data_IF_196387787384
#
_entry.id   IF_196387787384
#
_cell.length_a   1.000
_cell.length_b   1.000
_cell.length_c   1.000
_cell.angle_alpha   90.00
_cell.angle_beta   90.00
_cell.angle_gamma   90.00
#
_symmetry.space_group_name_H-M   'P 1'
#
loop_
_entity.id
_entity.type
_entity.pdbx_description
1 polymer ?
#
# COMPACT_ATOMS: atom_id res chain seq x y z
N UNK A 1 -15.65 -28.21 14.72
CA UNK A 1 -16.43 -26.94 14.58
C UNK A 1 -15.12 -25.79 13.97
N UNK A 2 -15.91 -24.81 12.92
CA UNK A 2 -14.95 -24.65 12.54
C UNK A 2 -14.95 -23.48 13.79
N UNK A 3 -13.62 -22.63 13.89
CA UNK A 3 -13.43 -21.76 15.01
C UNK A 3 -13.56 -20.59 14.31
N UNK A 4 -15.23 -19.55 15.11
CA UNK A 4 -16.04 -18.82 14.48
C UNK A 4 -15.14 -17.56 15.21
N UNK A 5 -14.21 -17.28 15.79
CA UNK A 5 -13.19 -16.16 16.31
C UNK A 5 -12.05 -15.87 15.43
N UNK A 6 -11.75 -17.36 14.74
CA UNK A 6 -10.41 -17.12 13.76
C UNK A 6 -11.26 -16.43 12.58
N UNK A 7 -12.63 -17.27 12.03
CA UNK A 7 -13.32 -16.72 11.06
C UNK A 7 -13.86 -15.16 11.22
N UNK A 8 -14.00 -15.01 12.57
CA UNK A 8 -14.72 -13.60 12.41
C UNK A 8 -13.09 -12.49 12.17
N UNK A 9 -12.27 -12.25 12.85
CA UNK A 9 -10.81 -12.23 12.45
C UNK A 9 -10.82 -11.50 11.41
N UNK A 10 -10.90 -13.06 10.38
CA UNK A 10 -10.39 -13.08 8.92
C UNK A 10 -11.48 -11.81 8.39
N UNK A 11 -12.92 -12.18 8.65
CA UNK A 11 -13.98 -10.65 7.98
C UNK A 11 -13.51 -9.37 8.49
N UNK A 12 -13.07 -9.59 9.67
CA UNK A 12 -12.85 -8.14 10.38
C UNK A 12 -10.88 -7.41 9.68
N UNK A 13 -9.98 -8.10 9.51
CA UNK A 13 -8.81 -7.99 8.42
C UNK A 13 -9.36 -7.91 7.61
N UNK A 14 -10.03 -8.45 6.06
CA UNK A 14 -10.54 -8.24 5.24
C UNK A 14 -11.22 -6.87 4.75
N UNK A 15 -12.08 -6.44 5.86
CA UNK A 15 -12.50 -5.30 5.76
C UNK A 15 -11.62 -4.30 6.03
N UNK A 16 -10.68 -4.32 6.90
CA UNK A 16 -9.93 -3.01 7.11
C UNK A 16 -8.88 -3.06 6.02
N UNK A 17 -8.51 -3.88 5.74
CA UNK A 17 -7.44 -3.86 4.45
C UNK A 17 -8.30 -3.53 2.99
N UNK A 18 -9.57 -3.70 3.28
CA UNK A 18 -10.09 -3.61 1.94
C UNK A 18 -10.17 -1.66 2.18
N UNK A 19 -10.44 -0.99 3.55
CA UNK A 19 -9.89 0.00 3.53
C UNK A 19 -8.78 1.07 3.14
N UNK A 20 -7.74 0.35 3.77
CA UNK A 20 -6.19 0.18 3.93
C UNK A 20 -6.12 0.62 1.77
N UNK A 21 -6.74 -0.65 1.53
CA UNK A 21 -6.18 -0.73 -0.44
C UNK A 21 -7.36 0.52 -1.01
N UNK A 22 -8.00 1.35 -0.76
CA UNK A 22 -8.75 2.56 -1.01
C UNK A 22 -7.37 3.87 -1.47
N UNK A 23 -6.66 3.63 -0.30
CA UNK A 23 -5.73 4.67 -0.34
C UNK A 23 -4.76 4.56 -0.13
N UNK A 24 -4.00 3.34 -0.30
CA UNK A 24 -2.49 2.62 -0.07
C UNK A 24 -2.91 1.36 -0.92
N UNK A 25 -2.60 1.45 -2.14
CA UNK A 25 -2.38 0.09 -2.95
C UNK A 25 -1.64 -0.93 -2.44
N UNK A 26 -0.34 -0.38 -2.54
CA UNK A 26 0.62 -1.44 -1.70
C UNK A 26 0.46 -2.08 -1.00
N UNK A 27 0.45 -1.23 0.59
CA UNK A 27 -0.10 -1.81 1.55
C UNK A 27 -1.21 -2.64 1.78
N UNK A 28 -2.35 -2.37 1.08
CA UNK A 28 -3.75 -3.06 0.69
C UNK A 28 -2.94 -4.54 0.10
N UNK A 29 -1.77 -4.77 -1.18
CA UNK A 29 -1.45 -5.94 -1.20
C UNK A 29 -0.54 -6.41 -0.70
N UNK A 30 0.26 -6.18 0.09
CA UNK A 30 1.18 -6.72 1.59
C UNK A 30 0.11 -6.81 2.41
N UNK A 31 -0.86 -6.62 3.21
CA UNK A 31 -1.36 -7.27 4.39
C UNK A 31 -2.32 -8.33 3.32
N UNK A 32 -2.66 -8.10 2.44
CA UNK A 32 -3.81 -9.01 1.56
C UNK A 32 -2.66 -10.29 1.37
N UNK A 33 -1.33 -10.39 0.98
CA UNK A 33 -0.61 -11.57 1.33
C UNK A 33 -0.04 -11.93 2.38
N UNK A 34 0.03 -11.39 3.58
CA UNK A 34 -0.17 -11.50 4.91
C UNK A 34 -1.05 -12.77 5.70
N UNK A 35 -2.11 -11.67 5.27
CA UNK A 35 -3.45 -12.55 5.42
C UNK A 35 -4.31 -13.86 4.94
N UNK A 36 -3.36 -14.17 3.91
CA UNK A 36 -3.83 -15.03 3.19
C UNK A 36 -2.90 -16.04 3.71
N UNK A 37 -1.43 -16.21 3.80
CA UNK A 37 -0.55 -16.88 4.29
C UNK A 37 -1.13 -17.54 5.58
N UNK A 38 -1.43 -16.59 6.12
CA UNK A 38 -2.18 -17.51 7.80
C UNK A 38 -3.69 -17.56 7.09
N UNK A 39 -4.13 -17.67 6.56
CA UNK A 39 -5.13 -18.41 6.35
C UNK A 39 -4.79 -19.44 6.13
N UNK A 40 -4.14 -19.96 4.70
CA UNK A 40 -3.62 -21.06 4.40
C UNK A 40 -2.79 -21.98 5.33
N UNK A 41 -1.90 -21.12 6.45
CA UNK A 41 -1.61 -22.38 7.85
C UNK A 41 -2.84 -22.65 8.39
N UNK A 42 -3.82 -21.50 8.86
CA UNK A 42 -4.96 -22.08 8.79
C UNK A 42 -5.54 -22.99 8.66
N UNK A 43 -5.83 -23.14 7.30
CA UNK A 43 -6.47 -24.64 6.47
C UNK A 43 -5.23 -25.80 6.39
N UNK A 44 -4.29 -25.20 6.58
CA UNK A 44 -3.91 -26.90 6.31
C UNK A 44 -3.08 -27.41 7.06
N UNK A 45 -3.81 -27.66 8.63
CA UNK A 45 -3.82 -27.70 9.93
C UNK A 45 -4.53 -29.47 9.70
N UNK A 46 -3.24 -30.47 10.03
CA UNK A 46 -3.91 -31.33 9.79
C UNK A 46 -4.42 -32.18 11.26
N UNK A 47 -5.87 -32.89 11.04
CA UNK A 47 -6.63 -33.23 12.22
C UNK A 47 -6.24 -33.98 13.70
N UNK A 48 -5.02 -34.37 13.67
CA UNK A 48 -3.94 -34.13 14.24
C UNK A 48 -3.49 -33.03 15.30
N UNK A 49 -3.42 -31.95 14.67
CA UNK A 49 -2.98 -30.73 15.29
C UNK A 49 -4.34 -30.33 16.02
N UNK A 50 -5.66 -30.78 15.77
CA UNK A 50 -6.74 -30.55 16.80
C UNK A 50 -7.02 -30.75 18.06
N UNK A 51 -5.60 -31.34 18.76
CA UNK A 51 -5.89 -31.88 20.47
C UNK A 51 -4.82 -30.62 20.69
N UNK A 52 -4.12 -30.37 19.75
CA UNK A 52 -2.95 -28.93 20.22
C UNK A 52 -3.39 -27.63 20.71
N UNK A 53 -4.43 -26.92 21.67
CA UNK A 53 -4.49 -25.89 22.14
C UNK A 53 -3.51 -24.62 22.07
N UNK A 54 -2.28 -25.28 21.67
CA UNK A 54 -1.12 -24.30 21.84
C UNK A 54 -0.89 -23.58 19.67
N UNK A 55 -1.57 -25.08 19.11
CA UNK A 55 -1.06 -24.33 17.83
C UNK A 55 -2.47 -23.18 17.22
N UNK A 56 -3.38 -23.31 18.16
CA UNK A 56 -4.67 -22.77 17.69
C UNK A 56 -4.90 -21.44 17.96
N UNK A 57 -3.64 -21.31 19.20
CA UNK A 57 -3.31 -20.55 19.89
C UNK A 57 -2.48 -19.14 19.24
N UNK A 58 -1.19 -19.94 19.02
CA UNK A 58 -0.53 -18.95 18.57
C UNK A 58 -0.84 -18.81 16.96
N UNK A 59 -1.49 -19.23 15.89
CA UNK A 59 -2.43 -18.30 14.92
C UNK A 59 -3.02 -17.49 15.27
N UNK A 60 -4.04 -17.71 15.92
CA UNK A 60 -5.02 -16.55 16.76
C UNK A 60 -4.03 -14.98 17.12
N UNK A 61 -3.15 -15.80 17.79
CA UNK A 61 -1.96 -14.36 18.22
C UNK A 61 -1.17 -13.96 16.85
N UNK A 62 -1.37 -14.66 15.94
CA UNK A 62 -0.74 -14.53 14.79
C UNK A 62 -1.57 -13.39 14.09
N UNK A 63 -3.06 -13.71 13.94
CA UNK A 63 -4.44 -12.63 13.14
C UNK A 63 -4.24 -11.28 14.61
N UNK A 64 -4.24 -11.41 15.21
CA UNK A 64 -3.94 -10.12 16.05
C UNK A 64 -2.68 -9.37 16.35
N UNK A 65 -1.43 -9.89 16.13
CA UNK A 65 -0.49 -9.30 15.54
C UNK A 65 -0.72 -8.73 14.55
N UNK A 66 -1.01 -9.15 13.27
CA UNK A 66 -1.36 -8.59 11.94
C UNK A 66 -2.38 -7.47 12.04
N UNK A 67 -3.48 -7.89 13.04
CA UNK A 67 -4.32 -6.47 13.02
C UNK A 67 -3.77 -5.17 13.93
N UNK A 68 -2.53 -5.31 14.75
CA UNK A 68 -1.77 -4.54 15.47
C UNK A 68 -1.08 -3.51 14.42
N UNK A 69 -0.47 -4.55 13.42
CA UNK A 69 0.74 -4.17 12.10
C UNK A 69 -0.26 -3.48 11.63
N UNK A 70 -1.14 -3.84 10.89
CA UNK A 70 -2.38 -3.00 10.24
C UNK A 70 -2.66 -1.78 10.70
N UNK A 71 -3.01 -2.06 11.84
CA UNK A 71 -3.69 -0.46 12.73
C UNK A 71 -2.31 0.30 12.80
N UNK A 72 -0.96 0.29 13.08
CA UNK A 72 0.45 0.99 13.01
C UNK A 72 0.16 1.43 11.68
N UNK A 73 0.04 0.94 11.04
CA UNK A 73 0.54 1.12 9.56
C UNK A 73 -0.68 2.13 8.80
N UNK A 74 -1.73 1.99 8.94
CA UNK A 74 -3.06 2.83 9.09
C UNK A 74 -2.87 3.66 9.71
N UNK A 75 -1.89 4.07 10.72
CA UNK A 75 -1.35 5.78 11.85
C UNK A 75 0.23 5.89 11.22
N UNK A 76 0.61 5.29 10.57
CA UNK A 76 2.09 5.53 10.48
C UNK A 76 2.81 7.45 9.54
N UNK A 77 1.35 7.55 9.00
CA UNK A 77 1.92 8.62 8.02
C UNK A 77 2.00 9.91 9.36
N UNK A 78 1.01 10.06 10.15
CA UNK A 78 1.02 10.64 11.65
C UNK A 78 3.29 10.99 11.96
N UNK A 79 3.37 9.71 12.14
CA UNK A 79 4.88 9.70 12.89
C UNK A 79 5.93 10.55 11.64
N UNK A 80 5.20 10.10 10.39
CA UNK A 80 6.10 10.61 9.37
C UNK A 80 6.19 12.17 8.96
N UNK A 81 5.04 12.80 9.95
CA UNK A 81 4.52 14.52 9.17
C UNK A 81 4.14 14.52 7.81
N UNK A 82 3.69 13.47 7.29
CA UNK A 82 3.08 13.44 5.72
C UNK A 82 1.32 12.79 5.96
N UNK A 83 0.76 13.65 5.24
CA UNK A 83 -0.49 12.88 4.57
C UNK A 83 -0.54 11.87 4.17
N UNK A 84 -1.80 11.25 3.99
CA UNK A 84 -2.72 9.59 3.88
C UNK A 84 -1.84 9.28 2.36
N UNK A 85 -2.34 10.37 1.58
CA UNK A 85 -1.79 10.84 0.14
C UNK A 85 -0.40 10.66 -0.20
N UNK A 86 0.33 10.88 0.43
CA UNK A 86 1.82 11.50 0.24
C UNK A 86 2.27 10.10 0.86
N UNK A 87 1.90 9.70 1.77
CA UNK A 87 1.99 8.45 2.58
C UNK A 87 2.16 6.92 1.52
N UNK A 88 0.64 7.19 0.92
CA UNK A 88 1.09 6.16 -0.37
C UNK A 88 1.63 6.34 -1.41
N UNK A 89 2.68 7.53 -1.71
CA UNK A 89 3.44 7.74 -3.06
C UNK A 89 4.76 7.15 -1.92
N UNK A 90 5.28 7.62 -1.04
CA UNK A 90 6.27 7.59 -0.26
C UNK A 90 6.13 5.65 -0.46
N UNK A 91 5.46 5.14 -0.33
CA UNK A 91 5.28 3.51 0.29
C UNK A 91 5.14 3.12 -1.62
N UNK A 92 5.11 3.67 -2.06
CA UNK A 92 5.13 2.81 -3.85
C UNK A 92 6.63 3.30 -4.00
N UNK A 93 7.34 4.44 -3.73
CA UNK A 93 8.71 4.33 -4.04
C UNK A 93 9.63 3.61 -3.19
N UNK A 94 9.39 3.23 -1.83
CA UNK A 94 9.74 2.54 -1.27
C UNK A 94 9.80 0.73 -1.65
N UNK A 95 8.75 0.30 -2.22
CA UNK A 95 8.05 -0.42 -2.77
C UNK A 95 9.03 -0.92 -3.78
N UNK A 96 9.15 -0.18 -4.84
CA UNK A 96 10.18 -0.40 -6.27
C UNK A 96 11.53 -0.03 -5.56
N UNK A 97 12.17 0.58 -4.03
CA UNK A 97 13.09 0.40 -3.91
C UNK A 97 13.81 -0.70 -3.84
N UNK A 98 12.98 -1.49 -2.89
CA UNK A 98 13.05 -2.60 -2.30
C UNK A 98 13.23 -3.96 -3.47
N UNK A 99 12.12 -3.24 -4.86
CA UNK A 99 11.96 -4.16 -5.73
C UNK A 99 13.27 -4.46 -6.86
N UNK A 100 13.94 -3.21 -6.95
CA UNK A 100 15.30 -3.37 -8.08
C UNK A 100 16.37 -2.96 -6.77
N UNK A 101 16.25 -3.46 -5.07
CA UNK A 101 17.23 -3.24 -4.26
C UNK A 101 18.36 -2.56 -3.97
N UNK A 102 17.75 -0.71 -4.26
CA UNK A 102 18.81 0.16 -4.52
C UNK A 102 18.00 1.11 -3.08
N UNK A 103 19.29 1.35 -2.12
CA UNK A 103 19.42 2.50 -1.25
C UNK A 103 19.03 4.04 -1.64
N UNK A 104 17.83 4.50 -0.93
CA UNK A 104 17.39 6.08 -1.34
C UNK A 104 16.92 6.87 -0.14
N UNK A 105 17.67 7.56 0.56
CA UNK A 105 17.41 8.22 1.80
C UNK A 105 16.12 8.58 1.89
N UNK A 106 15.51 7.92 3.24
CA UNK A 106 14.08 7.84 3.39
C UNK A 106 13.35 9.45 3.56
N UNK A 107 14.37 10.38 4.26
CA UNK A 107 13.95 12.06 4.13
C UNK A 107 14.11 12.55 2.71
N UNK A 108 14.95 12.16 1.55
CA UNK A 108 14.80 12.55 -0.12
C UNK A 108 12.93 11.92 -0.20
N UNK A 109 13.12 10.19 -0.13
CA UNK A 109 11.63 9.91 -0.12
C UNK A 109 10.64 10.64 0.05
N UNK A 110 10.69 10.83 1.02
CA UNK A 110 9.25 12.06 1.90
C UNK A 110 9.43 13.22 1.01
N UNK A 111 10.08 13.78 0.88
CA UNK A 111 10.06 14.99 -0.13
C UNK A 111 9.80 14.72 -1.74
N UNK A 112 10.20 13.85 -2.36
CA UNK A 112 9.95 13.03 -3.46
C UNK A 112 8.51 12.60 -3.36
N UNK A 113 8.30 12.27 -2.16
CA UNK A 113 6.36 11.96 -2.27
C UNK A 113 5.45 13.02 -1.79
N UNK A 114 5.92 13.97 -1.37
CA UNK A 114 5.42 15.35 -1.14
C UNK A 114 5.02 16.29 -2.57
N UNK A 115 6.02 16.28 -3.38
CA UNK A 115 5.89 16.82 -4.93
C UNK A 115 5.55 15.94 -5.43
N UNK A 116 5.46 14.73 -5.52
CA UNK A 116 4.66 14.15 -6.27
C UNK A 116 3.58 14.15 -6.36
N UNK A 117 2.83 14.10 -4.71
CA UNK A 117 1.56 14.53 -4.62
C UNK A 117 1.03 15.94 -5.56
N UNK A 118 1.72 16.72 -5.10
CA UNK A 118 1.54 18.28 -5.84
C UNK A 118 1.58 18.09 -7.17
N UNK A 119 2.10 17.45 -7.93
CA UNK A 119 2.07 17.34 -9.48
C UNK A 119 0.48 16.45 -9.94
N UNK A 120 0.45 15.78 -8.95
CA UNK A 120 -0.60 15.08 -9.77
C UNK A 120 -1.70 15.40 -9.11
N UNK A 121 -1.96 16.27 -8.03
CA UNK A 121 -3.05 17.42 -7.74
C UNK A 121 -3.11 18.58 -8.87
N UNK A 122 -2.06 18.87 -9.22
CA UNK A 122 -1.99 19.92 -10.47
C UNK A 122 -3.03 19.29 -11.39
N UNK A 123 -2.71 17.85 -11.69
CA UNK A 123 -3.53 17.74 -13.30
C UNK A 123 -4.72 16.34 -12.65
N UNK A 124 -4.94 16.61 -11.53
CA UNK A 124 -5.84 16.18 -10.86
C UNK A 124 -7.01 16.93 -11.06
N UNK A 125 -7.17 18.79 -11.36
CA UNK A 125 -8.10 19.16 -11.27
C UNK A 125 -8.74 19.64 -12.83
N UNK A 126 -8.12 18.50 -13.32
CA UNK A 126 -8.97 18.62 -15.12
C UNK A 126 -9.80 17.48 -14.85
N UNK A 127 -10.71 18.03 -15.39
CA UNK A 127 -12.15 16.80 -15.79
C UNK A 127 -11.50 15.87 -16.64
N UNK A 128 -11.75 14.70 -16.13
CA UNK A 128 -11.58 13.70 -17.19
C UNK A 128 -9.95 13.47 -17.07
N UNK A 129 -9.44 13.51 -16.25
CA UNK A 129 -7.98 13.74 -17.12
C UNK A 129 -7.35 12.79 -17.16
N UNK A 130 -7.90 11.49 -16.83
CA UNK A 130 -7.35 10.06 -16.77
C UNK A 130 -7.60 8.93 -17.77
N UNK A 131 -8.69 10.15 -18.26
CA UNK A 131 -8.94 9.36 -20.15
C UNK A 131 -7.99 10.28 -21.06
N UNK A 132 -7.46 11.70 -20.92
CA UNK A 132 -6.80 12.35 -21.90
C UNK A 132 -5.06 12.20 -22.05
N UNK A 133 -4.79 11.18 -23.40
CA UNK A 133 -3.80 10.76 -23.58
C UNK A 133 -2.75 11.92 -23.35
N UNK A 134 -3.17 13.29 -23.62
CA UNK A 134 -2.02 13.96 -23.64
C UNK A 134 -1.93 14.76 -22.35
N UNK A 135 -2.48 14.38 -21.23
CA UNK A 135 -2.41 15.11 -20.07
C UNK A 135 -1.43 14.08 -19.03
N UNK A 136 -2.30 12.62 -19.20
CA UNK A 136 -1.22 11.23 -19.01
C UNK A 136 0.36 11.63 -19.47
N UNK A 137 0.79 12.04 -20.47
CA UNK A 137 1.86 12.31 -20.95
C UNK A 137 2.46 12.94 -20.53
N UNK A 138 1.81 14.36 -19.73
CA UNK A 138 2.76 15.06 -19.26
C UNK A 138 2.94 15.54 -18.24
N UNK A 139 1.91 14.82 -17.03
CA UNK A 139 2.06 14.04 -15.76
C UNK A 139 3.68 12.85 -15.40
N UNK A 140 3.74 12.39 -17.09
CA UNK A 140 4.21 11.24 -16.96
C UNK A 140 6.42 11.76 -17.19
N UNK A 141 6.31 12.59 -17.94
CA UNK A 141 7.15 13.55 -18.24
C UNK A 141 7.40 14.35 -17.07
N UNK A 142 6.99 14.95 -16.21
CA UNK A 142 6.95 15.70 -15.24
C UNK A 142 7.01 15.14 -13.82
N UNK A 143 6.86 13.87 -13.89
CA UNK A 143 7.15 12.70 -12.82
C UNK A 143 8.65 12.79 -12.87
N UNK A 144 8.42 11.81 -14.23
CA UNK A 144 10.26 11.38 -14.87
C UNK A 144 11.33 12.33 -14.05
N UNK A 145 10.92 13.76 -14.92
CA UNK A 145 12.02 15.07 -14.42
C UNK A 145 12.14 15.16 -12.95
N UNK A 146 10.74 14.97 -12.24
CA UNK A 146 11.03 15.19 -10.47
C UNK A 146 11.81 13.86 -10.10
N UNK A 147 11.68 12.28 -10.70
CA UNK A 147 12.10 11.61 -10.04
C UNK A 147 14.30 12.08 -10.18
N UNK A 148 14.53 12.36 -11.51
CA UNK A 148 15.86 12.47 -12.25
C UNK A 148 16.24 13.64 -11.42
N UNK A 149 15.70 14.81 -11.03
CA UNK A 149 15.80 15.93 -9.97
C UNK A 149 16.09 15.44 -8.68
N UNK A 150 15.57 14.68 -8.23
CA UNK A 150 15.74 14.01 -6.65
C UNK A 150 16.99 12.76 -6.60
N UNK A 151 17.30 12.55 -7.77
CA UNK A 151 18.20 11.59 -8.13
C UNK A 151 17.89 9.88 -7.72
N UNK A 152 16.19 9.97 -7.79
CA UNK A 152 15.79 8.35 -7.69
C UNK A 152 16.59 7.74 -9.08
N UNK A 153 16.99 6.06 -8.49
CA UNK A 153 17.31 5.68 -10.44
C UNK A 153 16.37 5.11 -11.49
N UNK A 154 16.91 5.87 -12.38
CA UNK A 154 15.84 5.44 -13.61
C UNK A 154 15.71 4.18 -13.80
N UNK A 155 16.31 2.66 -13.12
CA UNK A 155 15.75 1.60 -13.43
C UNK A 155 14.42 1.32 -12.58
N UNK A 156 13.98 2.41 -12.00
CA UNK A 156 12.46 2.21 -11.58
C UNK A 156 11.58 3.85 -11.96
N UNK A 157 11.89 3.69 -12.92
CA UNK A 157 11.01 4.98 -13.40
C UNK A 157 9.76 4.61 -14.02
N UNK A 158 9.80 3.76 -14.74
CA UNK A 158 8.18 3.19 -15.47
C UNK A 158 7.39 2.82 -14.77
N UNK A 159 8.10 2.17 -13.50
CA UNK A 159 7.30 1.66 -12.83
C UNK A 159 6.75 2.15 -11.25
N UNK A 160 7.76 3.34 -11.43
CA UNK A 160 6.98 4.48 -10.18
C UNK A 160 5.65 5.39 -11.09
N UNK A 161 6.35 5.28 -12.14
CA UNK A 161 5.07 6.46 -12.90
C UNK A 161 3.80 5.84 -13.26
N UNK A 162 4.24 4.21 -13.13
CA UNK A 162 2.80 3.37 -13.51
C UNK A 162 1.94 3.27 -12.42
N UNK A 163 2.99 3.05 -10.88
CA UNK A 163 2.13 2.89 -9.88
C UNK A 163 1.72 3.99 -9.44
N UNK A 164 2.31 5.23 -9.33
CA UNK A 164 1.67 7.05 -8.93
C UNK A 164 0.63 6.95 -9.67
N UNK A 165 0.34 6.71 -11.10
CA UNK A 165 -0.68 6.99 -11.84
C UNK A 165 -1.97 6.49 -11.49
N UNK A 166 -1.69 4.94 -11.76
CA UNK A 166 -2.66 3.52 -10.66
C UNK A 166 -3.22 4.50 -9.39
N UNK A 167 -2.12 4.95 -8.23
CA UNK A 167 -2.40 5.53 -7.25
C UNK A 167 -3.20 6.44 -7.48
N UNK A 168 -2.74 7.33 -8.14
CA UNK A 168 -3.48 8.62 -8.42
C UNK A 168 -4.89 8.58 -8.80
N UNK A 169 -5.28 7.68 -10.03
CA UNK A 169 -6.90 7.41 -10.34
C UNK A 169 -7.54 7.07 -9.19
N UNK A 170 -6.89 5.86 -8.38
CA UNK A 170 -7.50 5.27 -7.15
C UNK A 170 -7.76 6.42 -6.17
N UNK A 171 -7.06 7.50 -6.27
CA UNK A 171 -8.11 8.69 -4.91
C UNK A 171 -8.70 9.40 -5.48
N UNK A 172 -8.87 9.68 -7.02
CA UNK A 172 -9.97 10.04 -7.83
C UNK A 172 -10.96 9.38 -7.97
N UNK A 173 -11.10 8.10 -7.79
CA UNK A 173 -12.39 7.33 -7.66
C UNK A 173 -12.66 6.93 -6.26
N UNK A 174 -12.43 7.25 -5.39
CA UNK A 174 -12.71 7.21 -3.71
C UNK A 174 -12.56 8.61 -3.09
N UNK A 175 -12.46 9.73 -3.81
CA UNK A 175 -12.47 11.34 -3.40
C UNK A 175 -14.33 10.74 -3.77
N UNK A 176 -14.86 10.32 -2.67
CA UNK A 176 -16.62 10.88 -2.98
C UNK A 176 -16.58 11.95 -2.75
N UNK A 177 -17.46 12.91 -3.25
CA UNK A 177 -18.13 14.31 -3.30
C UNK A 177 -18.65 14.31 -2.46
#
# INVERSE_FOLDING_TARGET
MPNTKIQLLKKLLEKAIGEVSKTNKVQGVNFTKKLKALVDKYNERKEGDVLDSSVLTDIANEFVDLCGELKAEANSFADMGIDYEEKAFYDILKALSVKYDFEYPDDKMIELAKKAKHEVDSVATFPDWSKRASIKAELQVKLILLLAEYGYPPVANDDAYKEILEQAENFKKNRVV
#
